data_IF_457038800752
#
_entry.id   IF_457038800752
#
_cell.length_a   1.000
_cell.length_b   1.000
_cell.length_c   1.000
_cell.angle_alpha   90.00
_cell.angle_beta   90.00
_cell.angle_gamma   90.00
#
_symmetry.space_group_name_H-M   'P 1'
#
loop_
_entity.id
_entity.type
_entity.pdbx_description
1 polymer ?
#
# COMPACT_ATOMS: atom_id res chain seq x y z
N UNK A 1 -8.13 13.07 -21.48
CA UNK A 1 -9.37 12.48 -20.96
C UNK A 1 -10.22 12.81 -20.46
N UNK A 2 -11.42 13.17 -20.56
CA UNK A 2 -12.48 14.23 -19.87
C UNK A 2 -13.06 13.62 -18.28
N UNK A 3 -13.70 14.04 -17.66
CA UNK A 3 -14.66 13.72 -16.66
C UNK A 3 -15.32 12.31 -17.07
N UNK A 4 -16.13 12.19 -18.25
CA UNK A 4 -16.72 11.29 -18.73
C UNK A 4 -16.40 10.11 -19.26
N UNK A 5 -15.24 10.12 -20.17
CA UNK A 5 -14.68 9.56 -20.37
C UNK A 5 -13.96 8.15 -18.86
N UNK A 6 -12.99 9.09 -18.47
CA UNK A 6 -12.96 8.21 -16.91
C UNK A 6 -13.70 7.62 -16.13
N UNK A 7 -15.28 8.39 -16.04
CA UNK A 7 -16.25 7.50 -15.39
C UNK A 7 -16.50 6.67 -16.25
N UNK A 8 -16.87 6.48 -17.41
CA UNK A 8 -17.04 5.34 -18.29
C UNK A 8 -16.07 4.34 -18.22
N UNK A 9 -14.57 4.52 -18.10
CA UNK A 9 -13.94 3.92 -18.41
C UNK A 9 -13.40 3.48 -16.79
N UNK A 10 -13.84 3.64 -15.62
CA UNK A 10 -13.79 3.19 -14.69
C UNK A 10 -14.75 2.37 -14.55
N UNK A 11 -15.74 2.61 -14.54
CA UNK A 11 -16.82 1.52 -14.86
C UNK A 11 -16.75 0.25 -15.38
N UNK A 12 -16.69 0.76 -17.08
CA UNK A 12 -15.67 -0.32 -18.05
C UNK A 12 -14.74 -1.74 -17.00
N UNK A 13 -14.00 -0.98 -16.44
CA UNK A 13 -12.89 -1.64 -15.95
C UNK A 13 -13.55 -2.52 -14.91
N UNK A 14 -13.89 -1.86 -14.05
CA UNK A 14 -14.73 -2.30 -12.90
C UNK A 14 -15.50 -3.85 -13.18
N UNK A 15 -16.52 -3.29 -14.66
CA UNK A 15 -17.20 -4.46 -14.89
C UNK A 15 -16.19 -5.53 -15.64
N UNK A 16 -15.47 -5.65 -15.88
CA UNK A 16 -14.34 -6.41 -16.86
C UNK A 16 -13.55 -7.00 -15.68
N UNK A 17 -13.13 -6.60 -14.76
CA UNK A 17 -13.02 -7.46 -13.01
C UNK A 17 -14.06 -8.47 -12.87
N UNK A 18 -14.86 -7.69 -12.71
CA UNK A 18 -16.03 -8.76 -12.47
C UNK A 18 -16.09 -10.07 -13.29
N UNK A 19 -16.23 -9.81 -14.44
CA UNK A 19 -15.81 -11.10 -15.42
C UNK A 19 -14.56 -12.23 -15.51
N UNK A 20 -13.84 -11.44 -14.90
CA UNK A 20 -12.73 -12.08 -14.85
C UNK A 20 -12.03 -12.62 -13.38
N UNK A 21 -13.10 -12.28 -12.21
CA UNK A 21 -13.44 -12.89 -10.68
C UNK A 21 -14.46 -13.99 -11.16
N UNK A 22 -15.14 -14.23 -12.18
CA UNK A 22 -15.82 -15.47 -12.29
C UNK A 22 -15.54 -16.47 -12.90
N UNK A 23 -13.97 -16.16 -13.43
CA UNK A 23 -13.52 -17.47 -13.87
C UNK A 23 -12.71 -18.59 -12.92
N UNK A 24 -13.46 -19.59 -13.36
CA UNK A 24 -12.73 -20.53 -12.02
C UNK A 24 -11.80 -21.29 -12.46
N UNK A 25 -10.24 -20.93 -11.95
CA UNK A 25 -9.77 -21.57 -12.33
C UNK A 25 -9.18 -23.02 -11.52
N UNK A 26 -8.26 -24.08 -11.72
CA UNK A 26 -8.13 -25.25 -10.99
C UNK A 26 -7.29 -25.46 -10.05
N UNK A 27 -6.62 -24.34 -9.86
CA UNK A 27 -5.68 -23.98 -8.68
C UNK A 27 -5.21 -22.42 -9.08
N UNK A 28 -4.64 -21.94 -7.89
CA UNK A 28 -4.10 -20.65 -7.48
C UNK A 28 -2.83 -20.94 -7.82
N UNK A 29 -2.47 -19.97 -8.86
CA UNK A 29 -0.87 -19.33 -9.47
C UNK A 29 -1.30 -18.72 -10.44
N UNK A 30 0.33 -18.18 -11.13
CA UNK A 30 -0.11 -17.35 -12.15
C UNK A 30 -0.40 -18.19 -13.31
N UNK A 31 -0.13 -17.49 -14.77
CA UNK A 31 -0.65 -18.34 -15.83
C UNK A 31 0.42 -17.98 -16.67
N UNK A 32 1.19 -18.92 -16.92
CA UNK A 32 2.23 -19.61 -18.05
C UNK A 32 1.82 -19.93 -19.35
N UNK A 33 2.64 -19.87 -20.68
CA UNK A 33 2.61 -20.34 -21.52
C UNK A 33 3.01 -21.87 -21.19
N UNK A 34 2.52 -23.22 -21.76
CA UNK A 34 2.52 -24.50 -21.74
C UNK A 34 3.88 -24.79 -21.70
N UNK A 35 4.81 -24.09 -22.49
CA UNK A 35 6.10 -24.48 -22.64
C UNK A 35 7.42 -23.51 -22.00
N UNK A 36 6.65 -22.88 -21.33
CA UNK A 36 7.51 -22.58 -19.47
C UNK A 36 8.88 -23.16 -19.28
N UNK A 37 9.65 -22.85 -18.71
CA UNK A 37 10.76 -23.40 -18.20
C UNK A 37 10.18 -24.00 -16.58
N UNK A 38 9.83 -24.50 -16.67
CA UNK A 38 9.14 -24.87 -15.08
C UNK A 38 8.85 -26.53 -14.92
N UNK A 39 9.22 -27.08 -13.95
CA UNK A 39 9.55 -28.39 -13.85
C UNK A 39 7.55 -28.94 -13.92
N UNK A 40 7.67 -29.90 -14.37
CA UNK A 40 6.54 -30.44 -15.20
C UNK A 40 5.20 -31.17 -14.42
N UNK A 41 5.97 -31.52 -13.13
CA UNK A 41 5.03 -31.84 -11.92
C UNK A 41 4.36 -31.15 -11.14
N UNK A 42 4.94 -29.42 -11.09
CA UNK A 42 4.23 -28.26 -10.80
C UNK A 42 3.09 -27.39 -11.56
N UNK A 43 2.90 -28.00 -13.04
CA UNK A 43 2.09 -27.39 -14.08
C UNK A 43 0.97 -28.16 -14.29
N UNK A 44 -0.01 -27.21 -14.18
CA UNK A 44 -1.69 -27.14 -13.71
C UNK A 44 -2.16 -27.17 -15.55
N UNK A 45 -2.59 -28.03 -16.17
CA UNK A 45 -2.60 -27.62 -18.14
C UNK A 45 -3.95 -26.64 -18.05
N UNK A 46 -3.86 -25.84 -18.66
CA UNK A 46 -4.62 -25.10 -19.39
C UNK A 46 -4.82 -25.02 -20.55
N UNK A 47 -6.12 -24.92 -21.43
CA UNK A 47 -6.65 -24.51 -22.42
C UNK A 47 -5.66 -23.59 -23.39
N UNK A 48 -5.65 -23.67 -24.53
CA UNK A 48 -5.02 -22.56 -25.33
C UNK A 48 -3.51 -22.53 -25.48
N UNK A 49 -2.94 -23.72 -24.92
CA UNK A 49 -1.23 -23.53 -24.75
C UNK A 49 -0.55 -23.02 -23.43
N UNK A 50 -2.00 -22.86 -22.68
CA UNK A 50 -1.70 -22.67 -20.77
C UNK A 50 -1.57 -22.90 -20.02
N UNK A 51 -0.66 -22.49 -19.23
CA UNK A 51 -0.84 -23.51 -17.77
C UNK A 51 -0.77 -22.80 -16.47
N UNK A 52 -1.14 -23.60 -15.03
CA UNK A 52 -1.28 -22.40 -14.13
C UNK A 52 0.04 -22.95 -13.50
N UNK A 53 0.84 -22.27 -12.91
CA UNK A 53 1.88 -22.63 -12.51
C UNK A 53 2.10 -21.95 -10.66
N UNK A 54 3.31 -22.39 -9.95
CA UNK A 54 3.68 -21.71 -8.56
C UNK A 54 3.26 -20.24 -8.53
N UNK A 55 2.56 -19.49 -8.10
CA UNK A 55 2.38 -17.93 -7.66
C UNK A 55 3.89 -17.35 -7.35
N UNK A 56 4.44 -16.55 -8.14
CA UNK A 56 5.40 -15.89 -8.19
C UNK A 56 5.27 -14.73 -8.07
N UNK A 57 4.74 -14.10 -6.83
CA UNK A 57 5.04 -13.19 -6.51
C UNK A 57 6.75 -12.42 -5.84
N UNK A 58 6.99 -11.48 -6.42
CA UNK A 58 8.17 -10.27 -5.59
C UNK A 58 8.03 -10.86 -4.00
N UNK A 59 6.88 -11.14 -3.15
CA UNK A 59 6.81 -11.40 -1.72
C UNK A 59 7.12 -12.74 -1.31
N UNK A 60 7.28 -12.99 -2.19
CA UNK A 60 7.78 -14.97 -2.26
C UNK A 60 9.01 -15.53 -3.10
N UNK A 61 10.05 -14.68 -2.89
CA UNK A 61 11.57 -14.62 -3.48
C UNK A 61 12.41 -15.60 -3.55
N UNK A 62 11.75 -17.00 -4.02
CA UNK A 62 12.39 -18.36 -4.17
C UNK A 62 11.06 -19.40 -5.05
N UNK A 63 10.27 -18.98 -5.43
CA UNK A 63 9.35 -20.02 -6.21
C UNK A 63 9.71 -19.13 -7.87
N UNK A 64 10.12 -18.56 -7.98
CA UNK A 64 10.38 -17.51 -9.84
C UNK A 64 10.65 -19.18 -10.51
N UNK A 65 9.72 -18.81 -11.76
CA UNK A 65 10.03 -19.63 -12.76
C UNK A 65 11.84 -19.92 -13.37
N UNK A 66 12.40 -20.58 -13.21
CA UNK A 66 14.11 -21.05 -13.25
C UNK A 66 15.23 -20.72 -12.08
N UNK A 67 14.19 -20.05 -10.98
CA UNK A 67 15.02 -19.94 -9.66
C UNK A 67 15.69 -21.06 -9.17
N UNK A 68 15.29 -22.23 -9.53
CA UNK A 68 15.18 -23.11 -8.77
C UNK A 68 16.73 -23.85 -8.44
N UNK A 69 17.71 -23.29 -9.84
CA UNK A 69 18.84 -23.57 -9.84
C UNK A 69 20.07 -22.16 -9.15
N UNK A 70 19.27 -21.40 -8.96
CA UNK A 70 20.19 -20.07 -8.21
C UNK A 70 20.35 -20.55 -6.68
N UNK A 71 19.06 -20.93 -6.02
CA UNK A 71 19.31 -21.27 -4.68
C UNK A 71 19.50 -22.60 -4.40
N UNK A 72 20.10 -23.70 -5.32
CA UNK A 72 20.14 -25.07 -4.74
C UNK A 72 19.51 -26.03 -4.25
N UNK A 73 18.31 -25.60 -5.12
CA UNK A 73 16.62 -26.84 -4.85
C UNK A 73 16.55 -27.16 -3.47
N UNK A 74 16.87 -26.53 -2.48
CA UNK A 74 17.05 -26.78 -0.89
C UNK A 74 15.97 -25.87 -0.35
N UNK A 75 15.04 -24.92 -1.11
CA UNK A 75 14.09 -23.94 -0.08
C UNK A 75 12.47 -25.05 -0.41
N UNK A 76 12.24 -25.42 0.42
CA UNK A 76 10.45 -25.86 0.68
C UNK A 76 9.75 -24.85 0.94
N UNK A 77 10.24 -23.31 1.70
CA UNK A 77 9.35 -22.35 1.89
C UNK A 77 9.02 -21.74 1.23
N UNK A 78 7.60 -22.53 -0.07
CA UNK A 78 7.02 -21.86 -0.76
C UNK A 78 6.40 -20.19 -0.15
N UNK A 79 6.29 -19.71 0.75
CA UNK A 79 5.81 -18.86 1.39
C UNK A 79 4.56 -19.77 2.06
N UNK A 80 3.65 -19.01 2.19
CA UNK A 80 2.26 -19.39 2.82
C UNK A 80 1.52 -19.33 1.26
N UNK A 81 1.93 -20.98 0.63
CA UNK A 81 1.77 -21.61 -0.61
C UNK A 81 -0.37 -21.88 -0.69
N UNK A 82 -0.47 -21.53 -1.72
CA UNK A 82 -1.84 -21.59 -2.60
C UNK A 82 -3.06 -20.37 -2.03
N UNK A 83 -2.51 -19.47 -1.27
CA UNK A 83 -3.70 -18.21 -1.27
C UNK A 83 -2.81 -17.06 -0.98
N UNK A 84 -2.81 -16.22 -1.97
CA UNK A 84 -2.84 -15.01 -1.55
C UNK A 84 -4.28 -14.20 -1.13
N UNK A 85 -4.59 -14.58 0.02
CA UNK A 85 -6.11 -14.09 0.59
C UNK A 85 -6.61 -13.24 -0.33
N UNK A 86 -7.65 -13.30 -0.99
CA UNK A 86 -8.53 -12.54 -1.43
C UNK A 86 -8.40 -10.97 -0.77
N UNK A 87 -8.29 -10.88 0.38
CA UNK A 87 -8.11 -9.75 1.12
C UNK A 87 -6.90 -8.80 0.64
N UNK A 88 -6.23 -9.44 0.20
CA UNK A 88 -4.69 -8.20 0.09
C UNK A 88 -5.47 -7.59 -1.29
N UNK A 89 -5.98 -8.11 -2.17
CA UNK A 89 -6.51 -7.01 -3.13
C UNK A 89 -7.74 -6.24 -2.72
N UNK A 90 -8.50 -6.58 -1.76
CA UNK A 90 -9.96 -6.10 -0.92
C UNK A 90 -9.42 -4.41 -0.33
N UNK A 91 -8.26 -4.79 0.04
CA UNK A 91 -7.51 -3.41 0.36
C UNK A 91 -6.91 -2.26 -0.29
N UNK A 92 -6.86 -2.76 -1.42
CA UNK A 92 -5.57 -1.90 -2.86
C UNK A 92 -7.29 -1.52 -3.26
N UNK A 93 -6.87 -0.35 -3.65
CA UNK A 93 -7.73 0.22 -4.77
C UNK A 93 -7.17 0.92 -5.77
N UNK A 94 -7.22 0.93 -6.91
CA UNK A 94 -6.35 0.77 -8.31
C UNK A 94 -6.13 2.73 -8.35
N UNK A 95 -5.43 2.86 -9.20
CA UNK A 95 -4.87 4.32 -9.44
C UNK A 95 -6.50 4.96 -10.15
N UNK A 96 -6.72 4.27 -10.96
CA UNK A 96 -8.26 5.04 -11.71
C UNK A 96 -9.50 4.94 -10.95
N UNK A 97 -9.58 4.31 -9.61
CA UNK A 97 -10.37 4.50 -8.59
C UNK A 97 -9.96 5.54 -7.35
N UNK A 98 -8.92 5.50 -7.67
CA UNK A 98 -8.15 6.35 -5.86
C UNK A 98 -8.28 7.25 -5.75
N UNK A 99 -8.66 8.12 -4.49
CA UNK A 99 -8.73 9.21 -4.31
C UNK A 99 -7.60 10.20 -4.54
N UNK A 100 -7.04 11.19 -4.55
CA UNK A 100 -6.09 12.08 -4.39
C UNK A 100 -5.26 11.95 -3.02
N UNK A 101 -4.14 12.03 -3.04
CA UNK A 101 -3.06 11.77 -1.96
C UNK A 101 -3.46 13.25 -1.64
N UNK A 102 -3.69 13.41 -0.12
CA UNK A 102 -3.83 14.74 0.20
C UNK A 102 -2.07 15.23 0.61
N UNK A 103 -1.72 16.42 0.42
CA UNK A 103 -0.43 17.00 0.79
C UNK A 103 -0.46 17.38 2.20
N UNK A 104 0.57 16.74 3.73
CA UNK A 104 0.24 16.99 4.46
C UNK A 104 0.52 18.60 5.09
N UNK A 105 1.74 19.04 4.02
CA UNK A 105 1.72 20.53 4.57
C UNK A 105 0.79 21.49 4.39
N UNK A 106 -0.56 21.01 3.39
CA UNK A 106 -1.79 22.12 3.30
C UNK A 106 -3.24 22.00 4.40
N UNK A 107 -3.53 22.95 4.37
CA UNK A 107 -4.35 22.86 5.70
C UNK A 107 -5.75 22.54 4.29
N UNK A 108 -6.45 21.55 4.79
CA UNK A 108 -7.89 21.17 3.84
C UNK A 108 -8.99 22.20 3.80
N UNK A 109 -8.94 23.11 4.50
CA UNK A 109 -10.06 23.85 5.13
C UNK A 109 -9.63 25.20 4.08
N UNK A 110 -8.59 25.59 3.91
CA UNK A 110 -8.38 26.53 2.71
C UNK A 110 -8.34 25.67 1.52
N UNK A 111 -7.53 24.80 1.48
CA UNK A 111 -7.91 24.15 0.11
C UNK A 111 -9.16 24.02 -0.25
N UNK A 112 -10.07 23.82 0.40
CA UNK A 112 -11.55 23.16 0.15
C UNK A 112 -12.51 24.66 -0.20
N UNK A 113 -12.15 26.07 0.30
CA UNK A 113 -11.97 27.41 -0.25
C UNK A 113 -11.84 27.99 -1.35
N UNK A 114 -10.58 27.58 -1.91
CA UNK A 114 -9.42 28.01 -3.10
C UNK A 114 -9.64 26.88 -4.44
N UNK A 115 -10.58 25.97 -4.47
CA UNK A 115 -10.75 25.04 -5.36
C UNK A 115 -11.94 26.31 -6.16
N UNK A 116 -11.66 26.67 -7.45
CA UNK A 116 -12.41 26.62 -8.48
C UNK A 116 -13.41 25.85 -8.86
N UNK A 117 -14.56 25.41 -9.46
CA UNK A 117 -15.40 25.02 -10.08
C UNK A 117 -15.07 23.94 -10.45
N UNK A 118 -14.29 23.98 -11.66
CA UNK A 118 -14.06 22.87 -12.19
C UNK A 118 -13.17 21.88 -11.47
N UNK A 119 -12.23 22.15 -10.33
CA UNK A 119 -11.22 21.54 -9.59
C UNK A 119 -12.50 21.07 -8.63
N UNK A 120 -13.39 21.84 -7.98
CA UNK A 120 -14.92 20.96 -7.11
C UNK A 120 -15.32 19.62 -7.84
N UNK A 121 -15.36 20.08 -9.31
CA UNK A 121 -16.29 18.79 -10.35
C UNK A 121 -15.41 18.05 -10.27
N UNK A 122 -14.30 18.09 -10.90
CA UNK A 122 -13.26 16.93 -10.60
C UNK A 122 -12.66 15.84 -9.48
N UNK A 123 -13.06 16.56 -8.34
CA UNK A 123 -12.77 15.95 -6.89
C UNK A 123 -14.37 15.41 -6.67
N UNK A 124 -15.20 15.86 -7.31
CA UNK A 124 -16.85 14.95 -7.18
C UNK A 124 -16.77 13.73 -8.18
N UNK A 125 -16.40 13.82 -9.34
CA UNK A 125 -15.75 12.96 -10.24
C UNK A 125 -15.11 11.51 -9.87
N UNK A 126 -13.61 12.25 -9.27
CA UNK A 126 -13.16 11.07 -8.59
C UNK A 126 -13.70 10.64 -7.83
N UNK A 127 -14.60 11.24 -6.37
CA UNK A 127 -15.28 10.70 -5.28
C UNK A 127 -16.39 9.44 -6.23
N UNK A 128 -17.06 9.99 -7.39
CA UNK A 128 -17.85 9.00 -7.27
C UNK A 128 -17.27 7.76 -8.36
N UNK A 129 -16.49 8.18 -8.89
CA UNK A 129 -15.35 6.44 -9.56
C UNK A 129 -14.84 6.09 -8.23
N UNK A 130 -14.16 6.65 -6.98
CA UNK A 130 -14.27 5.51 -6.28
C UNK A 130 -14.99 4.73 -5.77
N UNK A 131 -15.92 5.42 -5.15
CA UNK A 131 -17.93 4.72 -5.15
C UNK A 131 -18.04 3.63 -5.92
N UNK A 132 -18.09 3.91 -6.53
CA UNK A 132 -18.68 3.35 -7.77
C UNK A 132 -17.59 2.04 -8.31
N UNK A 133 -16.44 1.97 -8.09
CA UNK A 133 -15.28 0.78 -8.12
C UNK A 133 -16.20 0.32 -5.99
N UNK A 134 -15.97 0.62 -5.22
CA UNK A 134 -16.38 0.00 -4.31
C UNK A 134 -17.41 -0.48 -4.10
N UNK A 135 -18.38 0.56 -4.51
CA UNK A 135 -19.49 -0.74 -4.88
C UNK A 135 -19.79 -1.83 -5.63
N UNK A 136 -18.91 -2.09 -6.74
CA UNK A 136 -18.87 -2.85 -7.95
C UNK A 136 -18.22 -4.34 -7.01
N UNK A 137 -16.87 -3.91 -6.58
CA UNK A 137 -16.52 -4.79 -5.77
C UNK A 137 -17.01 -5.62 -4.47
N UNK A 138 -17.63 -4.63 -3.76
CA UNK A 138 -18.60 -5.27 -3.05
C UNK A 138 -19.80 -5.99 -3.29
N UNK A 139 -20.61 -5.61 -4.11
CA UNK A 139 -21.89 -6.28 -4.57
C UNK A 139 -22.06 -7.26 -5.72
N UNK A 140 -20.99 -7.07 -6.49
CA UNK A 140 -21.30 -7.91 -7.84
C UNK A 140 -20.44 -8.77 -8.21
N UNK A 141 -19.25 -9.11 -7.26
CA UNK A 141 -17.98 -9.71 -7.23
C UNK A 141 -18.12 -10.85 -5.96
N UNK A 142 -18.68 -11.85 -5.69
CA UNK A 142 -18.92 -12.87 -5.11
C UNK A 142 -17.49 -13.05 -4.12
N UNK A 143 -16.79 -13.24 -5.41
CA UNK A 143 -15.39 -13.89 -4.42
C UNK A 143 -14.66 -12.92 -3.65
N UNK A 144 -14.76 -11.69 -3.97
CA UNK A 144 -14.65 -10.18 -3.30
C UNK A 144 -15.12 -9.86 -2.19
N UNK A 145 -16.70 -10.24 -2.38
CA UNK A 145 -17.53 -9.41 -1.30
C UNK A 145 -17.00 -9.60 0.06
N UNK A 146 -17.29 -11.45 0.65
CA UNK A 146 -16.85 -11.07 1.57
C UNK A 146 -15.39 -10.12 2.49
N UNK A 147 -14.79 -10.56 1.88
CA UNK A 147 -13.17 -10.06 2.11
C UNK A 147 -13.17 -8.46 2.14
N UNK A 148 -14.02 -7.50 1.39
CA UNK A 148 -14.25 -6.28 1.19
C UNK A 148 -15.88 -5.65 2.84
N UNK A 149 -16.59 -6.65 3.29
CA UNK A 149 -17.06 -6.52 4.52
C UNK A 149 -16.15 -6.82 5.56
N UNK A 150 -15.17 -7.29 5.70
CA UNK A 150 -14.59 -7.22 6.73
C UNK A 150 -14.38 -6.48 7.16
N UNK A 151 -13.52 -5.81 8.01
CA UNK A 151 -13.23 -4.60 9.05
C UNK A 151 -11.74 -4.89 8.54
N UNK A 152 -11.52 -3.62 8.04
CA UNK A 152 -10.42 -3.27 7.19
C UNK A 152 -8.57 -4.19 8.66
N UNK A 153 -8.98 -3.61 9.76
CA UNK A 153 -8.05 -3.88 10.33
C UNK A 153 -7.30 -5.50 10.49
N UNK A 154 -8.54 -6.31 10.18
CA UNK A 154 -7.97 -7.72 10.29
C UNK A 154 -6.96 -7.72 8.79
N UNK A 155 -7.01 -6.86 8.11
CA UNK A 155 -6.14 -7.18 6.76
C UNK A 155 -4.95 -6.21 6.99
N UNK A 156 -4.66 -5.25 7.73
CA UNK A 156 -4.16 -4.00 8.11
C UNK A 156 -2.53 -5.13 8.76
N UNK A 157 -3.31 -5.78 9.50
CA UNK A 157 -2.50 -6.65 10.81
C UNK A 157 -1.60 -7.52 9.81
N UNK A 158 -2.25 -8.19 8.58
CA UNK A 158 -1.14 -8.62 7.84
C UNK A 158 -0.23 -8.33 6.52
N UNK A 159 -0.94 -7.27 6.15
CA UNK A 159 -0.45 -5.88 5.37
C UNK A 159 0.92 -6.14 5.95
N UNK A 160 0.69 -5.65 7.49
CA UNK A 160 2.01 -4.93 7.98
C UNK A 160 2.79 -5.86 8.42
N UNK A 161 2.87 -7.11 8.53
CA UNK A 161 3.35 -8.49 8.86
C UNK A 161 4.36 -8.69 7.35
N UNK A 162 3.89 -8.47 6.36
CA UNK A 162 4.95 -8.52 5.32
C UNK A 162 5.52 -7.61 4.60
N UNK A 163 5.14 -6.06 4.93
CA UNK A 163 5.94 -5.20 5.07
C UNK A 163 6.62 -4.26 5.87
N UNK A 164 6.74 -5.57 7.07
CA UNK A 164 7.93 -4.70 8.01
C UNK A 164 9.00 -5.06 8.01
N UNK A 165 9.86 -5.00 6.98
CA UNK A 165 10.92 -4.75 6.36
C UNK A 165 11.08 -3.67 5.78
N UNK A 166 10.09 -3.02 6.04
CA UNK A 166 10.06 -1.45 4.40
C UNK A 166 9.36 -0.38 5.53
N UNK A 167 8.59 -1.12 6.25
CA UNK A 167 7.37 -0.36 7.12
C UNK A 167 7.58 -0.24 8.62
N UNK A 168 8.91 -0.93 9.05
CA UNK A 168 9.48 -1.12 10.47
C UNK A 168 8.67 -2.07 11.46
N UNK A 169 9.21 -1.95 13.06
CA UNK A 169 8.31 -2.69 13.76
C UNK A 169 6.82 -1.47 14.44
N UNK A 170 6.80 -0.50 14.43
CA UNK A 170 6.22 0.77 14.97
C UNK A 170 4.84 0.24 13.80
N UNK A 171 4.50 0.06 12.74
CA UNK A 171 3.28 0.03 12.33
C UNK A 171 2.59 -1.45 12.57
N UNK A 172 3.42 -2.64 12.94
CA UNK A 172 2.87 -3.78 13.24
C UNK A 172 2.65 -3.83 14.59
N UNK A 173 3.25 -2.83 15.16
CA UNK A 173 2.95 -2.74 16.69
C UNK A 173 1.46 -2.13 16.76
N UNK A 174 1.35 -0.73 16.22
CA UNK A 174 -0.07 -0.23 16.04
C UNK A 174 -1.15 -1.27 15.90
N UNK A 175 -1.12 -1.74 14.58
CA UNK A 175 -1.99 -2.55 14.17
C UNK A 175 -2.50 -3.58 14.94
N UNK A 176 -1.33 -3.91 15.99
CA UNK A 176 -1.93 -5.28 17.17
C UNK A 176 -2.57 -4.18 18.24
N UNK A 177 -2.24 -3.11 18.51
CA UNK A 177 -2.78 -2.47 20.22
C UNK A 177 -4.70 -2.17 18.93
N UNK A 178 -4.53 -1.81 18.18
CA UNK A 178 -6.08 -1.67 17.52
C UNK A 178 -6.56 -2.71 17.39
N UNK A 179 -6.28 -3.57 17.12
CA UNK A 179 -6.92 -5.07 16.99
C UNK A 179 -6.91 -5.50 18.82
N UNK A 180 -6.34 -4.86 19.45
CA UNK A 180 -6.20 -5.25 20.90
C UNK A 180 -7.63 -4.22 21.11
N UNK A 181 -7.93 -3.42 20.97
CA UNK A 181 -9.19 -2.26 21.28
C UNK A 181 -10.56 -2.58 20.82
N UNK A 182 -10.12 -2.93 19.49
CA UNK A 182 -11.40 -4.00 19.02
C UNK A 182 -11.75 -5.00 19.13
N UNK A 183 -11.30 -5.85 19.83
CA UNK A 183 -10.87 -7.52 20.26
C UNK A 183 -12.42 -8.19 20.93
N UNK A 184 -13.03 -6.93 21.41
CA UNK A 184 -14.37 -7.45 22.10
C UNK A 184 -15.69 -7.27 21.05
N UNK A 185 -15.29 -6.49 20.54
CA UNK A 185 -16.49 -5.58 19.12
C UNK A 185 -16.75 -6.23 18.48
N UNK A 186 -15.25 -7.36 18.02
CA UNK A 186 -14.87 -8.51 16.93
C UNK A 186 -15.39 -9.58 17.10
N UNK A 187 -15.80 -9.65 18.71
CA UNK A 187 -16.57 -11.03 18.96
C UNK A 187 -14.99 -12.07 19.10
N UNK A 188 -13.97 -11.72 19.06
CA UNK A 188 -13.01 -12.69 18.81
C UNK A 188 -12.79 -13.90 20.31
N UNK A 189 -12.26 -14.80 19.78
CA UNK A 189 -12.59 -15.87 21.40
C UNK A 189 -11.55 -15.54 22.15
N UNK A 190 -12.08 -15.76 23.57
CA UNK A 190 -11.24 -15.83 24.84
C UNK A 190 -9.80 -14.06 24.89
N UNK A 191 -9.10 -14.03 25.26
CA UNK A 191 -8.56 -12.17 25.40
C UNK A 191 -7.75 -12.58 24.65
N UNK A 192 -6.93 -10.84 24.44
CA UNK A 192 -6.05 -10.62 23.54
C UNK A 192 -5.20 -11.28 23.25
N UNK A 193 -4.30 -12.08 23.00
CA UNK A 193 -2.83 -12.31 23.57
C UNK A 193 -1.57 -11.43 22.99
N UNK A 194 -2.01 -10.37 23.03
CA UNK A 194 -1.25 -8.82 22.43
C UNK A 194 -1.34 -8.15 23.71
N UNK A 195 -0.43 -8.64 25.21
CA UNK A 195 -0.32 -7.79 26.40
C UNK A 195 0.76 -7.08 26.47
N UNK A 196 0.62 -5.77 25.79
CA UNK A 196 2.34 -5.08 26.10
C UNK A 196 1.58 -4.34 27.85
N UNK A 197 3.53 -4.29 28.38
CA UNK A 197 3.77 -3.21 29.42
C UNK A 197 3.18 -1.77 29.29
N UNK A 198 3.43 -1.16 30.45
CA UNK A 198 3.28 -0.01 30.30
C UNK A 198 4.30 0.75 29.65
N UNK A 199 5.77 0.03 29.67
CA UNK A 199 6.93 0.54 29.49
C UNK A 199 6.91 0.11 27.59
N UNK A 200 6.41 -0.68 27.50
CA UNK A 200 6.40 -0.46 25.95
C UNK A 200 5.37 0.06 25.52
N UNK A 201 4.05 0.43 25.83
CA UNK A 201 3.41 1.34 25.37
C UNK A 201 4.05 2.90 25.24
N UNK A 202 4.63 3.12 26.10
CA UNK A 202 5.40 4.65 26.39
C UNK A 202 6.28 4.39 25.20
N UNK A 203 6.98 3.27 24.84
CA UNK A 203 8.02 3.08 24.12
C UNK A 203 7.60 3.18 22.81
N UNK A 204 6.79 2.60 22.39
CA UNK A 204 5.87 2.55 20.96
C UNK A 204 5.16 3.73 20.87
N UNK A 205 4.77 4.79 21.55
CA UNK A 205 4.03 5.67 21.40
C UNK A 205 5.14 6.88 20.74
N UNK A 206 6.37 6.92 21.57
CA UNK A 206 7.48 7.50 20.60
C UNK A 206 7.83 7.32 19.19
N UNK A 207 7.87 5.80 19.15
CA UNK A 207 8.74 4.85 18.09
C UNK A 207 7.51 5.46 16.79
N UNK A 208 6.49 5.58 17.46
CA UNK A 208 4.60 5.65 16.28
C UNK A 208 4.78 6.89 16.06
N UNK A 209 5.07 7.86 16.76
CA UNK A 209 5.14 9.36 16.65
C UNK A 209 6.21 9.59 15.41
N UNK A 210 7.19 9.12 15.58
CA UNK A 210 8.72 8.93 14.56
C UNK A 210 8.23 8.28 13.44
N UNK A 211 7.24 7.34 13.14
CA UNK A 211 6.91 7.14 11.96
C UNK A 211 5.82 7.87 11.31
N UNK A 212 4.48 7.97 11.81
CA UNK A 212 3.75 8.75 11.43
C UNK A 212 4.32 10.23 11.13
N UNK A 213 5.24 10.82 11.44
CA UNK A 213 6.40 11.77 10.96
C UNK A 213 6.98 11.29 10.17
N UNK A 214 7.81 10.55 9.64
CA UNK A 214 8.32 9.96 8.52
C UNK A 214 7.18 9.60 7.36
N UNK A 215 6.00 9.20 7.54
CA UNK A 215 5.12 8.51 6.28
C UNK A 215 5.03 9.71 5.76
N UNK A 216 4.75 10.96 6.69
CA UNK A 216 3.97 12.70 6.16
C UNK A 216 5.33 13.03 5.46
N UNK A 217 6.15 13.00 6.52
CA UNK A 217 8.11 13.51 5.13
C UNK A 217 7.90 12.95 3.87
N UNK A 218 7.78 11.29 3.99
CA UNK A 218 7.96 10.78 2.31
C UNK A 218 6.75 10.95 1.56
N UNK A 219 5.72 11.45 2.04
CA UNK A 219 4.52 11.43 1.41
C UNK A 219 4.56 13.24 0.35
N UNK A 220 5.11 14.14 1.53
CA UNK A 220 4.89 15.46 1.20
C UNK A 220 6.10 15.33 0.17
N UNK A 221 7.34 14.46 0.22
CA UNK A 221 8.46 14.60 -0.83
C UNK A 221 8.52 13.66 -2.03
N UNK A 222 7.37 13.13 -1.99
CA UNK A 222 7.07 12.20 -3.44
C UNK A 222 5.95 13.74 -3.90
N UNK A 223 5.11 14.11 -3.79
CA UNK A 223 4.35 15.14 -4.05
C UNK A 223 5.53 16.41 -4.72
N UNK A 224 6.11 16.69 -3.94
CA UNK A 224 6.87 18.15 -4.00
C UNK A 224 8.02 17.28 -5.40
N UNK A 225 8.69 16.34 -5.40
CA UNK A 225 9.24 15.46 -6.23
C UNK A 225 8.40 14.66 -7.44
N UNK A 226 7.21 15.08 -7.33
CA UNK A 226 6.70 13.95 -8.18
C UNK A 226 7.00 12.81 -8.49
N UNK A 227 7.45 12.19 -7.59
CA UNK A 227 7.91 10.87 -7.63
C UNK A 227 7.20 9.55 -7.42
N UNK A 228 7.56 8.51 -7.59
CA UNK A 228 7.05 7.34 -6.65
C UNK A 228 7.33 6.84 -5.36
N UNK A 229 6.74 5.96 -4.74
CA UNK A 229 7.25 5.38 -3.54
C UNK A 229 8.45 4.96 -3.62
N UNK A 230 9.18 4.36 -4.67
CA UNK A 230 10.51 4.20 -4.59
C UNK A 230 11.44 5.21 -5.03
N UNK A 231 11.35 6.41 -5.47
CA UNK A 231 12.05 7.66 -5.40
C UNK A 231 13.01 7.62 -6.77
N UNK A 232 12.43 6.94 -7.78
CA UNK A 232 13.38 6.62 -8.95
C UNK A 232 12.72 8.12 -9.86
N UNK A 233 13.90 8.60 -10.30
CA UNK A 233 14.24 9.96 -11.08
C UNK A 233 14.49 9.70 -12.74
N UNK A 234 14.46 10.06 -13.54
CA UNK A 234 14.83 10.06 -14.64
C UNK A 234 16.58 10.68 -14.49
N UNK A 235 17.88 10.02 -15.09
CA UNK A 235 18.98 10.56 -15.06
C UNK A 235 18.98 12.17 -15.92
N UNK A 236 18.07 12.00 -16.96
CA UNK A 236 18.00 13.95 -17.32
C UNK A 236 17.54 14.81 -16.07
N UNK A 237 16.82 14.25 -15.28
CA UNK A 237 16.07 15.15 -14.16
C UNK A 237 16.82 15.47 -12.84
N UNK A 238 18.27 14.32 -12.90
CA UNK A 238 18.75 14.50 -11.90
C UNK A 238 19.30 15.66 -11.19
N UNK A 239 19.91 16.20 -11.93
CA UNK A 239 20.64 17.27 -11.25
C UNK A 239 19.28 18.10 -10.65
N UNK A 240 18.39 18.59 -11.33
CA UNK A 240 17.28 19.41 -11.11
C UNK A 240 17.04 18.68 -9.39
N UNK A 241 16.77 17.15 -9.46
CA UNK A 241 16.10 16.76 -8.30
C UNK A 241 17.70 17.25 -7.22
N UNK A 242 18.60 17.23 -7.17
CA UNK A 242 19.71 17.67 -6.63
C UNK A 242 19.31 18.29 -5.49
N UNK A 243 19.04 19.54 -6.88
CA UNK A 243 18.83 21.11 -6.23
C UNK A 243 16.92 21.39 -5.50
N UNK A 244 16.46 20.10 -5.85
CA UNK A 244 15.20 20.04 -4.91
C UNK A 244 15.06 19.60 -4.18
N UNK A 245 15.87 18.49 -3.79
CA UNK A 245 16.43 17.46 -2.78
C UNK A 245 16.58 19.01 -1.54
N UNK A 246 17.96 19.35 -2.02
CA UNK A 246 18.34 20.80 -0.75
C UNK A 246 17.28 21.46 -0.44
N UNK A 247 16.52 22.15 -1.61
CA UNK A 247 15.35 23.14 -0.85
C UNK A 247 14.35 22.64 -0.23
N UNK A 248 14.22 21.04 -0.56
CA UNK A 248 13.11 20.48 0.27
C UNK A 248 13.59 20.30 1.56
N UNK A 249 14.83 20.08 1.63
CA UNK A 249 15.86 19.82 3.38
C UNK A 249 16.40 21.06 4.16
N UNK A 250 16.43 22.56 3.30
CA UNK A 250 16.22 23.63 4.19
C UNK A 250 14.99 24.01 4.66
N UNK A 251 13.62 23.69 3.60
CA UNK A 251 12.55 24.08 4.06
C UNK A 251 11.64 22.65 5.85
N UNK A 252 12.54 21.47 5.51
CA UNK A 252 12.39 20.61 6.09
C UNK A 252 12.77 21.07 8.00
N UNK A 253 14.22 21.48 7.54
CA UNK A 253 14.83 21.95 8.99
C UNK A 253 14.64 23.19 9.57
N UNK A 254 13.78 24.32 8.46
CA UNK A 254 13.92 25.51 9.08
C UNK A 254 11.85 25.44 9.59
N UNK A 255 11.28 24.60 9.22
CA UNK A 255 10.13 23.73 10.02
C UNK A 255 10.57 23.39 11.29
N UNK A 256 11.07 22.66 11.41
CA UNK A 256 11.66 21.82 12.41
C UNK A 256 12.77 23.19 13.74
N UNK A 257 12.84 24.08 12.95
CA UNK A 257 13.73 25.64 14.05
C UNK A 257 12.40 26.54 14.10
N UNK A 258 10.97 26.71 13.82
CA UNK A 258 9.99 27.01 13.55
C UNK A 258 9.28 26.60 15.21
N UNK A 259 9.62 25.48 14.74
CA UNK A 259 8.59 24.28 15.87
C UNK A 259 8.95 24.37 17.38
N UNK A 260 10.32 24.81 17.31
CA UNK A 260 11.03 24.85 19.07
C UNK A 260 10.20 26.02 19.40
N UNK A 261 9.42 27.24 18.68
CA UNK A 261 9.39 28.76 19.70
C UNK A 261 7.39 27.89 19.84
N UNK A 262 7.11 26.79 19.73
CA UNK A 262 5.95 26.19 19.83
C UNK A 262 5.97 24.95 20.63
N UNK A 263 5.09 24.82 21.71
CA UNK A 263 5.29 23.08 22.57
C UNK A 263 5.18 22.18 21.44
N UNK A 264 5.56 21.96 20.45
CA UNK A 264 5.55 20.67 19.59
C UNK A 264 6.87 20.37 19.57
N UNK A 265 6.79 18.90 19.16
CA UNK A 265 8.19 18.03 19.31
C UNK A 265 9.20 17.78 18.44
N UNK A 266 8.70 18.38 17.55
CA UNK A 266 9.95 18.79 16.01
C UNK A 266 10.89 19.58 16.92
N UNK A 267 12.09 18.68 16.82
CA UNK A 267 13.55 19.16 16.88
C UNK A 267 14.22 19.12 15.83
N UNK A 268 15.40 20.11 15.41
CA UNK A 268 16.38 20.28 14.36
C UNK A 268 17.51 18.68 14.36
N UNK A 269 17.66 18.25 15.63
CA UNK A 269 17.82 16.83 15.89
C UNK A 269 17.49 15.68 15.23
N UNK A 270 15.89 15.87 15.65
CA UNK A 270 15.35 14.65 15.24
C UNK A 270 14.86 14.82 13.59
N UNK A 271 14.95 16.25 13.06
CA UNK A 271 14.44 16.13 11.90
C UNK A 271 15.81 16.19 11.28
N UNK A 272 17.17 16.16 11.65
CA UNK A 272 18.43 15.88 11.09
C UNK A 272 18.01 13.53 10.62
N UNK A 273 17.83 13.65 11.70
CA UNK A 273 17.62 11.73 11.75
C UNK A 273 16.74 11.65 10.88
N UNK A 274 15.61 11.71 10.98
CA UNK A 274 14.34 11.63 9.75
C UNK A 274 14.42 12.05 8.26
N UNK A 275 15.57 12.90 7.86
CA UNK A 275 15.88 12.92 6.76
C UNK A 275 16.05 11.47 6.09
N UNK A 276 15.87 11.13 4.68
CA UNK A 276 15.82 9.70 4.12
C UNK A 276 17.33 10.31 3.56
N UNK A 277 17.87 11.25 2.94
CA UNK A 277 18.66 11.13 1.82
C UNK A 277 19.90 11.60 2.38
N UNK A 278 21.09 11.12 1.75
CA UNK A 278 22.59 11.33 2.20
C UNK A 278 22.97 12.42 1.81
N UNK A 279 22.65 13.28 0.82
CA UNK A 279 22.57 14.28 0.06
C UNK A 279 22.08 14.97 0.16
N UNK A 280 23.06 15.94 1.18
CA UNK A 280 21.77 17.15 2.16
C UNK A 280 22.64 18.77 1.84
#
# INVERSE_FOLDING_TARGET
MDSLQHMLCTKESSLRIKEMASLDFPAFGNIYFADAPVAKNLKIPLEDGFCIEPYCSPLFWNCGAGEAELYKGGNTNRGPSCAEPAFMYAQNVPDFASLPVENPAEDKKELEQQLSDDERRLQNDISICNQTYDAVMRLMIPKMRIAKRLDPMFFRLFHYCFTTWRDGAPAIRQELLDLRTLWKELELPGNCPYVPTDEELREHAVQYEDFETMQQLKTWLKISFQTTSDGWIPNELWDAAKEANKAAYDEWIDTARASKASRERMTVNKAEKLWPFDAR
#
